data_IF_167077317127
#
_entry.id   IF_167077317127
#
_cell.length_a   1.000
_cell.length_b   1.000
_cell.length_c   1.000
_cell.angle_alpha   90.00
_cell.angle_beta   90.00
_cell.angle_gamma   90.00
#
_symmetry.space_group_name_H-M   'P 1'
#
loop_
_entity.id
_entity.type
_entity.pdbx_description
1 polymer ?
#
# COMPACT_ATOMS: atom_id res chain seq x y z
N UNK A 1 -4.78 -5.02 13.14
CA UNK A 1 -4.24 -6.06 13.47
C UNK A 1 -2.54 -5.54 13.72
N UNK A 2 -2.16 -6.76 14.80
CA UNK A 2 -0.70 -6.83 14.92
C UNK A 2 0.09 -7.09 14.14
N UNK A 3 0.96 -6.46 13.54
CA UNK A 3 2.06 -6.90 12.30
C UNK A 3 3.42 -7.19 12.90
N UNK A 4 4.67 -8.28 12.79
CA UNK A 4 5.78 -8.25 12.93
C UNK A 4 6.23 -6.99 12.84
N UNK A 5 7.49 -7.37 13.75
CA UNK A 5 8.47 -6.00 13.14
C UNK A 5 9.17 -6.49 12.03
N UNK A 6 9.59 -6.99 11.62
CA UNK A 6 9.79 -7.64 10.59
C UNK A 6 9.43 -7.15 9.19
N UNK A 7 7.72 -7.43 9.72
CA UNK A 7 6.59 -7.22 8.09
C UNK A 7 6.77 -5.62 8.54
N UNK A 8 6.54 -5.27 9.18
CA UNK A 8 6.53 -3.33 9.81
C UNK A 8 7.78 -2.69 9.01
N UNK A 9 8.96 -3.41 9.42
CA UNK A 9 10.22 -3.30 8.37
C UNK A 9 9.79 -3.07 7.05
N UNK A 10 9.92 -4.31 6.33
CA UNK A 10 9.41 -4.52 5.56
C UNK A 10 8.80 -3.27 4.25
N UNK A 11 7.36 -3.63 4.86
CA UNK A 11 6.42 -1.97 4.95
C UNK A 11 7.04 -0.68 4.67
N UNK A 12 7.72 -0.65 5.57
CA UNK A 12 8.42 0.90 5.64
C UNK A 12 9.58 1.13 4.55
N UNK A 13 9.97 0.61 4.50
CA UNK A 13 11.55 0.40 3.49
C UNK A 13 10.55 0.23 1.97
N UNK A 14 9.62 -0.62 1.59
CA UNK A 14 9.03 -0.44 0.49
C UNK A 14 8.14 0.92 -0.04
N UNK A 15 7.75 1.01 0.86
CA UNK A 15 6.52 2.18 1.11
C UNK A 15 7.74 3.78 0.68
N UNK A 16 8.77 3.84 1.72
CA UNK A 16 9.67 5.03 1.55
C UNK A 16 10.72 4.90 0.08
N UNK A 17 10.47 3.52 -0.65
CA UNK A 17 11.17 3.34 -1.75
C UNK A 17 10.02 3.59 -2.98
N UNK A 18 8.77 3.02 -2.97
CA UNK A 18 7.95 4.10 -4.24
C UNK A 18 7.33 5.54 -3.98
N UNK A 19 7.57 6.09 -2.67
CA UNK A 19 6.90 7.12 -2.00
C UNK A 19 7.89 8.38 -2.29
N UNK A 20 9.07 7.63 -2.27
CA UNK A 20 10.19 8.94 -2.70
C UNK A 20 10.43 9.55 -1.08
N UNK A 21 10.80 10.73 -1.04
CA UNK A 21 11.05 11.55 0.34
C UNK A 21 10.30 12.40 0.58
N UNK A 22 9.44 12.65 -0.32
CA UNK A 22 8.47 13.24 0.12
C UNK A 22 7.10 12.32 0.25
N UNK A 23 6.88 13.24 1.81
CA UNK A 23 5.24 12.32 2.29
C UNK A 23 4.32 13.03 2.34
N UNK A 24 4.11 14.24 1.28
CA UNK A 24 3.32 15.01 0.69
C UNK A 24 2.69 13.89 -0.42
N UNK A 25 3.49 13.26 -1.15
CA UNK A 25 2.96 12.82 -2.38
C UNK A 25 2.03 11.95 -2.41
N UNK A 26 0.56 11.43 -3.33
CA UNK A 26 -0.30 11.00 -3.01
C UNK A 26 -0.03 9.57 -3.00
N UNK A 27 -0.41 8.85 -2.37
CA UNK A 27 -0.39 7.28 -2.23
C UNK A 27 -1.40 6.53 -2.17
N UNK A 28 -1.76 5.77 -2.90
CA UNK A 28 -2.70 4.88 -2.69
C UNK A 28 -2.65 3.30 -2.94
N UNK A 29 -3.86 2.83 -1.84
CA UNK A 29 -3.53 1.41 -1.25
C UNK A 29 -4.29 0.62 -1.86
N UNK A 30 -4.55 -0.28 -2.44
CA UNK A 30 -5.24 -1.51 -2.98
C UNK A 30 -4.93 -2.87 -2.17
N UNK A 31 -6.14 -3.39 -2.24
CA UNK A 31 -5.98 -5.01 -2.29
C UNK A 31 -6.40 -5.94 -3.14
N UNK A 32 -7.62 -6.68 -2.72
CA UNK A 32 -8.99 -7.12 -3.33
C UNK A 32 -9.66 -6.51 -2.51
N UNK A 33 -11.37 -6.66 -3.40
CA UNK A 33 -12.76 -6.67 -2.08
C UNK A 33 -12.12 -7.18 -0.87
N UNK A 34 -13.05 -6.67 -0.14
CA UNK A 34 -13.17 -7.35 1.28
C UNK A 34 -11.81 -7.58 2.35
N UNK A 35 -10.61 -6.57 1.38
CA UNK A 35 -9.08 -7.06 1.82
C UNK A 35 -9.01 -6.11 2.87
N UNK A 36 -8.71 -6.49 4.44
CA UNK A 36 -8.37 -5.13 5.21
C UNK A 36 -6.79 -5.29 5.74
N UNK A 37 -6.17 -5.44 4.80
CA UNK A 37 -4.67 -5.41 4.83
C UNK A 37 -4.20 -3.78 3.79
N UNK A 38 -4.48 -3.42 3.47
CA UNK A 38 -4.64 -2.43 2.60
C UNK A 38 -5.49 -1.09 3.30
N UNK A 39 -6.38 -1.33 4.05
CA UNK A 39 -6.77 -0.64 5.00
C UNK A 39 -5.68 -0.32 6.44
N UNK A 40 -5.47 -1.64 6.30
CA UNK A 40 -4.40 -1.61 7.63
C UNK A 40 -2.83 -1.06 7.09
N UNK A 41 -2.74 -1.07 5.88
CA UNK A 41 -1.41 -0.14 5.37
C UNK A 41 -1.80 1.10 5.40
N UNK A 42 -3.00 1.46 4.87
CA UNK A 42 -3.33 2.76 4.42
C UNK A 42 -3.25 3.53 6.09
N UNK A 43 -3.40 3.04 7.54
CA UNK A 43 -3.52 3.51 8.76
C UNK A 43 -2.55 3.33 8.55
N UNK A 44 -1.18 2.41 8.63
CA UNK A 44 0.49 2.78 8.88
C UNK A 44 0.91 4.14 8.21
N UNK A 45 0.70 4.34 7.10
CA UNK A 45 1.37 5.20 6.63
C UNK A 45 0.75 6.95 7.10
N UNK A 46 -0.39 6.76 7.45
CA UNK A 46 -0.76 8.17 7.98
C UNK A 46 -0.11 7.94 9.45
N UNK A 47 -0.12 6.89 10.17
CA UNK A 47 0.71 7.02 11.76
C UNK A 47 2.38 7.45 11.12
N UNK A 48 2.91 7.21 10.12
CA UNK A 48 4.25 7.15 10.17
C UNK A 48 4.37 8.40 9.20
N UNK A 49 3.58 9.29 9.12
CA UNK A 49 3.55 10.80 8.67
C UNK A 49 3.08 11.15 7.39
N UNK A 50 3.14 9.94 6.12
CA UNK A 50 2.08 10.59 5.42
C UNK A 50 1.04 11.13 4.92
N UNK A 51 0.84 12.32 4.19
CA UNK A 51 -0.26 13.43 4.76
C UNK A 51 -1.38 13.14 3.66
N UNK A 52 -0.89 12.30 2.46
CA UNK A 52 -1.94 12.08 1.32
C UNK A 52 -2.00 11.08 1.30
N UNK A 53 -3.22 10.33 1.95
CA UNK A 53 -2.98 8.87 1.74
C UNK A 53 -4.35 8.21 1.58
N UNK A 54 -4.46 7.75 0.41
CA UNK A 54 -6.05 7.11 -0.37
C UNK A 54 -6.21 5.65 0.02
N UNK A 55 -7.42 5.21 0.30
CA UNK A 55 -7.35 4.08 0.26
C UNK A 55 -8.77 3.32 -0.86
N UNK A 56 -8.30 2.65 -1.19
CA UNK A 56 -9.76 1.90 -2.57
C UNK A 56 -10.12 0.98 -2.26
N UNK A 57 -11.43 0.51 -1.79
CA UNK A 57 -12.02 -0.43 -1.26
C UNK A 57 -12.27 -1.74 -2.18
N UNK A 58 -12.48 -1.52 -3.49
CA UNK A 58 -13.04 -2.42 -4.21
C UNK A 58 -11.72 -3.12 -5.20
N UNK A 59 -10.62 -2.69 -4.23
CA UNK A 59 -9.63 -3.57 -5.12
C UNK A 59 -9.62 -3.74 -6.70
N UNK A 60 -8.50 -4.64 -6.97
CA UNK A 60 -7.85 -4.80 -7.77
C UNK A 60 -8.89 -5.77 -8.82
N UNK A 61 -9.65 -6.41 -8.66
CA UNK A 61 -11.19 -7.56 -8.43
C UNK A 61 -12.14 -6.66 -8.59
N UNK A 62 -12.36 -5.37 -8.14
CA UNK A 62 -13.24 -4.06 -8.58
C UNK A 62 -12.87 -3.27 -9.41
N UNK A 63 -11.36 -3.06 -9.81
CA UNK A 63 -11.14 -1.98 -10.87
C UNK A 63 -11.27 -3.26 -12.28
N UNK A 64 -11.11 -4.77 -11.82
CA UNK A 64 -11.00 -5.08 -13.40
C UNK A 64 -12.56 -4.72 -13.54
N UNK A 65 -12.93 -5.71 -12.72
CA UNK A 65 -14.62 -5.49 -12.86
C UNK A 65 -14.97 -4.29 -13.77
N UNK A 66 -14.63 -3.17 -13.47
CA UNK A 66 -14.70 -1.96 -14.23
C UNK A 66 -14.15 -1.65 -15.54
N UNK A 67 -13.39 -2.92 -16.47
CA UNK A 67 -13.06 -3.12 -17.48
C UNK A 67 -12.00 -1.85 -17.26
N UNK A 68 -10.81 -2.02 -16.60
CA UNK A 68 -9.79 -1.20 -16.47
C UNK A 68 -8.42 -1.80 -16.37
N UNK A 69 -7.47 -1.46 -17.17
CA UNK A 69 -6.20 -1.78 -17.20
C UNK A 69 -5.73 -2.41 -15.86
N UNK A 70 -5.07 -3.68 -15.83
CA UNK A 70 -4.16 -4.20 -15.17
C UNK A 70 -2.54 -4.46 -15.38
N UNK A 71 -2.29 -4.36 -14.61
CA UNK A 71 -0.63 -4.99 -14.50
C UNK A 71 0.08 -5.62 -13.50
N UNK A 72 0.64 -6.72 -14.03
CA UNK A 72 1.07 -7.60 -13.11
C UNK A 72 2.67 -6.89 -12.23
N UNK A 73 2.88 -7.29 -10.60
CA UNK A 73 3.94 -6.52 -10.09
C UNK A 73 4.15 -7.29 -8.88
N UNK A 74 5.39 -7.64 -8.86
CA UNK A 74 6.26 -8.28 -8.25
C UNK A 74 6.30 -7.24 -6.54
N UNK A 75 6.13 -8.41 -5.74
CA UNK A 75 6.85 -7.91 -3.95
C UNK A 75 8.19 -7.16 -4.28
N UNK A 76 8.13 -6.23 -3.36
CA UNK A 76 8.86 -5.07 -2.98
C UNK A 76 10.56 -6.23 -3.02
N UNK A 77 11.70 -6.01 -3.40
CA UNK A 77 12.62 -6.99 -3.08
C UNK A 77 13.18 -5.93 -1.95
N UNK A 78 13.85 -6.05 -1.18
CA UNK A 78 14.73 -5.70 -0.11
C UNK A 78 16.09 -6.24 -0.51
N UNK A 79 17.02 -5.11 -0.86
CA UNK A 79 18.52 -5.28 -1.18
C UNK A 79 19.19 -5.65 0.30
N UNK A 80 19.67 -6.03 0.61
CA UNK A 80 20.95 -6.93 1.43
C UNK A 80 21.75 -5.60 1.89
#
# INVERSE_FOLDING_TARGET
>A
GALSEETANYFRQGLAAAAGPDKSRAILFYCMTNCWMSWNAAKRAIEWGYSSVIWYPPGADGWERANLPLEERKPYMVSN
#
